data_IF_854970849980
#
_entry.id   IF_854970849980
#
_cell.length_a   1.000
_cell.length_b   1.000
_cell.length_c   1.000
_cell.angle_alpha   90.00
_cell.angle_beta   90.00
_cell.angle_gamma   90.00
#
_symmetry.space_group_name_H-M   'P 1'
#
loop_
_entity.id
_entity.type
_entity.pdbx_description
1 polymer ?
#
# COMPACT_ATOMS: atom_id res chain seq x y z
N UNK A 1 -3.94 -23.08 13.93
CA UNK A 1 -2.96 -23.54 13.33
C UNK A 1 -2.74 -22.21 12.57
N UNK A 2 -1.77 -21.63 13.18
CA UNK A 2 -1.09 -20.06 12.59
C UNK A 2 -0.16 -20.01 12.07
N UNK A 3 -0.16 -18.56 11.15
CA UNK A 3 1.00 -18.78 10.22
C UNK A 3 2.06 -18.57 11.32
N UNK A 4 3.43 -18.90 10.69
CA UNK A 4 4.80 -19.23 11.64
C UNK A 4 4.65 -17.57 11.65
N UNK A 5 5.61 -16.96 12.70
CA UNK A 5 6.10 -15.96 13.16
C UNK A 5 6.93 -14.92 11.58
N UNK A 6 7.24 -15.05 11.26
CA UNK A 6 8.20 -14.82 10.21
C UNK A 6 7.19 -14.39 8.82
N UNK A 7 6.19 -15.10 8.98
CA UNK A 7 5.14 -14.80 7.43
C UNK A 7 4.30 -13.98 7.99
N UNK A 8 4.22 -13.72 9.34
CA UNK A 8 3.08 -12.41 9.89
C UNK A 8 3.57 -11.61 9.41
N UNK A 9 5.19 -11.05 10.39
CA UNK A 9 5.84 -10.44 9.87
C UNK A 9 6.08 -9.93 8.15
N UNK A 10 6.50 -10.82 7.99
CA UNK A 10 6.27 -10.83 5.87
C UNK A 10 4.69 -10.12 5.55
N UNK A 11 3.99 -10.33 6.10
CA UNK A 11 2.93 -10.29 5.66
C UNK A 11 2.21 -8.73 6.16
N UNK A 12 2.53 -8.32 7.15
CA UNK A 12 2.52 -6.99 7.84
C UNK A 12 3.28 -5.77 6.90
N UNK A 13 4.03 -6.06 6.55
CA UNK A 13 5.48 -5.26 5.53
C UNK A 13 5.12 -4.99 4.54
N UNK A 14 4.42 -6.17 3.72
CA UNK A 14 3.82 -5.98 2.16
C UNK A 14 3.02 -4.86 1.70
N UNK A 15 3.40 -4.37 0.66
CA UNK A 15 2.30 -2.81 0.58
C UNK A 15 0.79 -3.71 0.40
N UNK A 16 0.05 -2.84 1.10
CA UNK A 16 -1.39 -3.31 0.15
C UNK A 16 -1.63 -2.74 -1.00
N UNK A 17 -2.24 -3.47 -1.23
CA UNK A 17 -2.75 -3.36 -3.11
C UNK A 17 -4.28 -3.41 -3.11
N UNK A 18 -4.66 -2.03 -3.22
CA UNK A 18 -6.29 -2.15 -3.39
C UNK A 18 -6.57 -1.70 -4.65
N UNK A 19 -7.99 -2.14 -5.57
CA UNK A 19 -7.98 -1.91 -6.43
C UNK A 19 -9.44 -1.55 -6.53
N UNK A 20 -10.22 0.36 -7.11
CA UNK A 20 -11.32 0.56 -6.90
C UNK A 20 -11.67 0.50 -8.22
N UNK A 21 -13.01 -0.12 -8.71
CA UNK A 21 -13.74 0.27 -9.93
C UNK A 21 -15.00 0.88 -9.54
N UNK A 22 -14.98 2.38 -10.19
CA UNK A 22 -16.49 3.16 -9.51
C UNK A 22 -16.88 3.70 -11.60
N UNK A 23 -18.15 3.27 -11.33
CA UNK A 23 -19.17 3.76 -12.47
C UNK A 23 -18.97 5.52 -12.39
N UNK A 24 -18.29 6.27 -13.28
CA UNK A 24 -18.27 7.85 -13.47
C UNK A 24 -19.98 7.91 -13.93
N UNK A 25 -20.36 8.64 -12.81
CA UNK A 25 -21.92 9.81 -12.87
C UNK A 25 -21.93 9.94 -13.94
N UNK A 26 -22.99 9.52 -15.61
CA UNK A 26 -23.22 10.90 -16.02
C UNK A 26 -22.27 10.13 -17.14
N UNK A 27 -21.91 9.19 -17.40
CA UNK A 27 -21.00 8.48 -18.35
C UNK A 27 -21.03 7.48 -18.49
N UNK A 28 -21.29 7.06 -19.45
CA UNK A 28 -20.84 5.49 -19.89
C UNK A 28 -19.73 5.11 -19.57
N UNK A 29 -18.94 5.64 -18.82
CA UNK A 29 -17.18 5.47 -18.59
C UNK A 29 -16.72 4.87 -17.56
N UNK A 30 -15.98 3.43 -16.94
CA UNK A 30 -15.19 2.79 -15.48
C UNK A 30 -14.19 3.70 -15.23
N UNK A 31 -14.05 4.48 -13.77
CA UNK A 31 -12.88 4.51 -13.54
C UNK A 31 -11.79 3.28 -12.72
N UNK A 32 -11.41 3.10 -13.41
CA UNK A 32 -9.82 1.65 -12.41
C UNK A 32 -8.80 2.21 -12.11
N UNK A 33 -9.20 2.13 -10.65
CA UNK A 33 -7.49 2.77 -10.27
C UNK A 33 -7.14 1.70 -9.09
N UNK A 34 -5.98 1.84 -9.10
CA UNK A 34 -4.77 1.05 -8.22
C UNK A 34 -4.49 1.27 -7.23
N UNK A 35 -4.35 1.45 -6.17
CA UNK A 35 -3.64 1.88 -5.05
C UNK A 35 -2.78 1.28 -4.20
N UNK A 36 -1.24 1.66 -4.07
CA UNK A 36 -0.43 0.76 -3.94
C UNK A 36 0.12 1.50 -2.16
N UNK A 37 -0.43 1.04 -1.05
CA UNK A 37 -0.58 1.72 0.45
C UNK A 37 0.82 0.83 0.80
N UNK A 38 2.25 1.78 1.12
CA UNK A 38 2.80 1.17 2.00
C UNK A 38 2.96 1.71 3.48
N UNK A 39 3.16 1.25 4.37
CA UNK A 39 3.24 1.58 5.58
C UNK A 39 4.41 1.45 6.43
N UNK A 40 5.70 2.50 6.24
CA UNK A 40 6.56 2.70 7.47
C UNK A 40 6.92 3.36 8.38
N UNK A 41 7.41 3.14 9.30
CA UNK A 41 7.80 3.70 10.30
C UNK A 41 8.54 5.18 9.88
N UNK A 42 8.17 6.21 11.00
CA UNK A 42 8.18 7.67 10.06
C UNK A 42 10.27 7.75 10.37
N UNK A 43 10.69 6.95 11.49
CA UNK A 43 12.14 7.09 11.33
C UNK A 43 12.81 6.54 9.94
N UNK A 44 11.76 5.70 9.15
CA UNK A 44 12.44 5.39 7.59
C UNK A 44 12.49 6.73 7.06
N UNK A 45 11.49 7.25 7.03
CA UNK A 45 11.58 8.35 6.05
C UNK A 45 12.33 9.51 6.32
N UNK A 46 12.81 10.07 7.23
CA UNK A 46 13.77 10.64 8.11
C UNK A 46 15.07 10.60 7.90
N UNK A 47 15.15 8.76 7.86
CA UNK A 47 16.84 8.65 7.68
C UNK A 47 16.74 8.52 5.72
N UNK A 48 16.07 8.76 4.88
CA UNK A 48 15.90 8.94 3.39
C UNK A 48 16.08 10.53 2.95
N UNK A 49 15.26 11.32 4.11
CA UNK A 49 15.28 12.43 4.03
C UNK A 49 16.92 13.25 4.32
N UNK A 50 17.42 12.31 5.29
CA UNK A 50 18.33 13.21 5.98
C UNK A 50 19.42 12.19 4.87
N UNK A 51 19.21 11.45 4.25
CA UNK A 51 20.42 10.88 3.00
C UNK A 51 20.09 11.50 1.14
N UNK A 52 19.29 12.77 1.21
CA UNK A 52 18.89 12.43 0.14
C UNK A 52 19.48 14.35 -0.29
N UNK A 53 19.96 14.77 0.63
CA UNK A 53 20.10 16.36 0.20
C UNK A 53 21.93 15.96 0.31
#
# INVERSE_FOLDING_TARGET
>A
MGLTSKKEEQIKSMPRIETRVEKLPGKNLLLHRTIISDIKPIAYYNAVIENSE
#
